data_IF_767549997724
#
_entry.id   IF_767549997724
#
_cell.length_a   1.000
_cell.length_b   1.000
_cell.length_c   1.000
_cell.angle_alpha   90.00
_cell.angle_beta   90.00
_cell.angle_gamma   90.00
#
_symmetry.space_group_name_H-M   'P 1'
#
loop_
_entity.id
_entity.type
_entity.pdbx_description
1 polymer ?
#
# COMPACT_ATOMS: atom_id res chain seq x y z
N UNK A 1 50.16 16.53 20.26
CA UNK A 1 49.79 16.80 18.89
C UNK A 1 49.64 16.45 17.30
N UNK A 2 50.33 15.53 16.59
CA UNK A 2 50.08 14.62 15.63
C UNK A 2 48.95 14.10 15.23
N UNK A 3 48.34 12.95 16.53
CA UNK A 3 46.60 12.72 16.54
C UNK A 3 46.10 13.77 16.57
N UNK A 4 45.83 14.61 16.31
CA UNK A 4 44.35 15.99 16.18
C UNK A 4 44.67 16.43 14.74
N UNK A 5 45.47 16.61 14.34
CA UNK A 5 46.56 17.63 13.27
C UNK A 5 45.81 15.84 12.08
N UNK A 6 45.98 14.96 12.53
CA UNK A 6 45.72 13.63 11.48
C UNK A 6 44.06 13.42 11.40
N UNK A 7 43.35 13.65 12.53
CA UNK A 7 41.79 13.67 12.50
C UNK A 7 41.41 14.40 11.80
N UNK A 8 42.02 15.73 12.21
CA UNK A 8 41.31 16.94 11.49
C UNK A 8 41.62 17.01 10.04
N UNK A 9 42.81 16.50 9.32
CA UNK A 9 42.78 16.13 8.03
C UNK A 9 42.27 14.83 7.52
N UNK A 10 42.05 14.17 7.98
CA UNK A 10 40.78 12.85 7.61
C UNK A 10 39.25 13.61 7.82
N UNK A 11 38.45 14.06 8.55
CA UNK A 11 37.46 14.84 8.53
C UNK A 11 37.38 15.71 7.62
N UNK A 12 38.27 16.66 6.88
CA UNK A 12 38.34 17.06 5.83
C UNK A 12 38.36 16.39 4.49
N UNK A 13 39.52 15.60 4.41
CA UNK A 13 39.02 15.15 3.56
C UNK A 13 38.05 14.69 3.15
N UNK A 14 37.29 13.53 4.05
CA UNK A 14 35.69 13.31 3.84
C UNK A 14 34.69 13.47 3.45
N UNK A 15 34.52 15.16 4.18
CA UNK A 15 33.60 16.20 3.91
C UNK A 15 34.07 16.78 2.26
N UNK A 16 34.84 17.07 2.18
CA UNK A 16 35.33 17.93 1.04
C UNK A 16 35.88 17.32 0.14
N UNK A 17 36.01 16.35 0.13
CA UNK A 17 36.63 15.11 -1.11
C UNK A 17 35.18 13.92 -1.14
N UNK A 18 35.64 13.03 -0.21
CA UNK A 18 34.87 11.61 -0.24
C UNK A 18 33.03 12.28 -0.62
N UNK A 19 32.79 12.87 0.61
CA UNK A 19 30.85 12.81 0.85
C UNK A 19 30.79 13.53 -0.68
N UNK A 20 31.21 14.60 -1.61
CA UNK A 20 30.78 15.37 -2.36
C UNK A 20 30.56 14.67 -3.71
N UNK A 21 32.19 13.75 -4.04
CA UNK A 21 32.55 12.55 -4.70
C UNK A 21 31.56 11.23 -5.10
N UNK A 22 31.20 10.75 -3.69
CA UNK A 22 30.45 9.82 -3.31
C UNK A 22 28.99 10.35 -3.78
N UNK A 23 28.05 11.79 -3.61
CA UNK A 23 27.40 12.07 -4.02
C UNK A 23 26.80 12.12 -5.26
N UNK A 24 28.04 12.66 -6.29
CA UNK A 24 28.46 12.22 -7.48
C UNK A 24 27.90 11.23 -8.32
N UNK A 25 28.89 10.47 -7.56
CA UNK A 25 28.48 8.77 -8.30
C UNK A 25 27.60 8.34 -7.91
N UNK A 26 26.74 8.38 -6.38
CA UNK A 26 25.69 7.66 -6.73
C UNK A 26 24.67 8.01 -7.61
N UNK A 27 24.16 7.01 -8.28
CA UNK A 27 23.28 7.35 -9.22
C UNK A 27 22.07 7.12 -8.78
N UNK A 28 21.42 8.40 -7.97
CA UNK A 28 19.91 8.72 -7.35
C UNK A 28 19.04 7.85 -8.18
N UNK A 29 18.76 6.88 -8.32
CA UNK A 29 17.17 6.23 -8.98
C UNK A 29 16.37 7.60 -7.87
N UNK A 30 15.08 7.53 -8.39
CA UNK A 30 14.03 8.34 -7.63
C UNK A 30 14.09 7.61 -6.14
N UNK A 31 13.08 8.75 -5.49
CA UNK A 31 13.17 8.66 -3.87
C UNK A 31 11.95 7.44 -3.81
N UNK A 32 11.05 7.35 -4.97
CA UNK A 32 10.07 6.66 -5.61
C UNK A 32 10.71 4.97 -5.61
N UNK A 33 11.64 5.11 -6.66
CA UNK A 33 12.10 3.38 -7.41
C UNK A 33 12.66 3.00 -5.37
N UNK A 34 13.47 3.91 -4.85
CA UNK A 34 14.24 3.20 -4.03
C UNK A 34 12.88 3.04 -2.95
N UNK A 35 12.19 3.49 -2.60
CA UNK A 35 10.96 3.16 -1.55
C UNK A 35 10.03 1.54 -1.87
N UNK A 36 10.05 2.02 -3.65
CA UNK A 36 9.24 0.41 -3.81
C UNK A 36 10.38 -0.80 -4.04
N UNK A 37 11.75 -0.70 -4.11
CA UNK A 37 12.55 -1.48 -4.14
C UNK A 37 12.49 -1.90 -2.60
N UNK A 38 12.87 -1.34 -1.35
CA UNK A 38 13.05 -1.54 -0.36
C UNK A 38 11.41 -2.19 0.17
N UNK A 39 10.33 -1.69 0.02
CA UNK A 39 8.98 -1.94 0.77
C UNK A 39 7.69 -2.88 0.47
N UNK A 40 7.92 -3.37 -1.31
CA UNK A 40 6.75 -3.58 -2.35
C UNK A 40 7.15 -4.86 -1.66
N UNK A 41 8.78 -5.42 -1.25
CA UNK A 41 8.50 -6.90 -1.25
C UNK A 41 7.82 -7.09 0.53
N UNK A 42 7.98 -5.96 1.13
CA UNK A 42 6.92 -6.43 2.55
C UNK A 42 5.61 -6.03 2.23
N UNK A 43 4.98 -6.49 1.05
CA UNK A 43 3.70 -6.05 1.07
C UNK A 43 2.87 -5.05 1.30
N UNK A 44 3.94 -3.72 1.18
CA UNK A 44 3.72 -2.64 1.09
C UNK A 44 3.92 -1.64 -0.30
N UNK A 45 2.84 -2.50 -0.87
CA UNK A 45 2.87 -1.86 -2.51
C UNK A 45 2.37 -0.71 -3.09
N UNK A 46 2.38 0.32 -3.95
CA UNK A 46 1.84 1.41 -4.31
C UNK A 46 0.53 1.22 -4.01
N UNK A 47 -0.77 2.10 -3.16
CA UNK A 47 -2.05 1.90 -3.72
C UNK A 47 -2.76 2.24 -5.28
N UNK A 48 -3.48 1.57 -5.58
CA UNK A 48 -3.90 2.18 -6.78
C UNK A 48 -5.14 3.06 -6.51
N UNK A 49 -5.80 3.51 -8.01
CA UNK A 49 -7.11 4.37 -7.46
C UNK A 49 -7.88 3.23 -7.26
N UNK A 50 -7.77 2.12 -7.88
CA UNK A 50 -9.18 0.85 -7.77
C UNK A 50 -8.97 0.64 -5.97
N UNK A 51 -7.67 0.39 -5.38
CA UNK A 51 -7.54 -0.03 -3.68
C UNK A 51 -8.19 1.26 -3.39
N UNK A 52 -8.28 2.09 -3.76
CA UNK A 52 -8.82 3.34 -2.81
C UNK A 52 -10.24 3.46 -2.99
N UNK A 53 -11.22 3.10 -4.10
CA UNK A 53 -11.69 2.70 -4.48
C UNK A 53 -12.87 2.13 -3.32
N UNK A 54 -12.29 0.61 -3.49
CA UNK A 54 -12.03 -0.49 -2.87
C UNK A 54 -12.75 -0.10 -0.84
N UNK A 55 -11.50 0.28 -0.84
CA UNK A 55 -11.36 0.36 0.76
C UNK A 55 -11.95 1.43 1.21
N UNK A 56 -12.47 2.87 0.54
CA UNK A 56 -13.94 3.47 0.68
C UNK A 56 -15.05 2.53 0.94
N UNK A 57 -15.44 1.95 -0.32
CA UNK A 57 -16.75 1.05 0.47
C UNK A 57 -16.65 0.44 0.74
N UNK A 58 -15.37 -0.34 1.06
CA UNK A 58 -15.51 -1.45 2.31
C UNK A 58 -15.78 -0.38 3.64
N UNK A 59 -15.51 0.84 3.51
CA UNK A 59 -15.79 1.58 5.21
C UNK A 59 -16.88 1.95 5.85
N UNK A 60 -17.70 2.01 4.31
CA UNK A 60 -19.32 1.78 4.79
C UNK A 60 -19.46 0.54 5.98
N UNK A 61 -19.13 -0.51 5.70
CA UNK A 61 -19.34 -1.70 6.40
C UNK A 61 -19.33 -1.35 8.24
N UNK A 62 -20.63 -1.02 8.67
CA UNK A 62 -21.45 -1.45 9.96
C UNK A 62 -20.68 -2.05 11.11
N UNK A 63 -20.21 -3.38 10.51
CA UNK A 63 -20.15 -4.89 10.98
C UNK A 63 -21.05 -5.37 11.62
N UNK A 64 -21.99 -4.96 11.09
CA UNK A 64 -23.55 -5.75 11.28
C UNK A 64 -23.64 -7.04 11.57
N UNK A 65 -22.52 -8.18 10.54
CA UNK A 65 -22.97 -9.35 10.03
C UNK A 65 -23.92 -9.95 10.17
N UNK A 66 -24.47 -9.27 9.38
CA UNK A 66 -26.46 -9.87 8.03
C UNK A 66 -25.72 -10.53 7.15
N UNK A 67 -24.93 -10.77 6.82
CA UNK A 67 -23.85 -10.58 5.63
C UNK A 67 -23.74 -12.86 5.34
N UNK A 68 -23.14 -13.09 7.15
CA UNK A 68 -22.89 -14.22 7.34
C UNK A 68 -23.48 -15.57 7.15
N UNK A 69 -24.62 -15.61 7.96
CA UNK A 69 -25.28 -16.67 8.17
C UNK A 69 -25.81 -17.38 6.58
N UNK A 70 -25.67 -16.36 5.43
CA UNK A 70 -26.34 -17.35 3.92
C UNK A 70 -24.84 -16.96 3.31
N UNK A 71 -23.44 -16.64 4.16
CA UNK A 71 -22.17 -16.84 3.64
C UNK A 71 -21.69 -18.43 3.71
N UNK A 72 -21.26 -19.17 2.64
CA UNK A 72 -20.95 -20.77 2.90
C UNK A 72 -19.47 -20.35 3.33
N UNK A 73 -18.40 -19.43 3.01
CA UNK A 73 -17.30 -18.75 3.24
C UNK A 73 -17.31 -18.69 5.03
N UNK A 74 -18.19 -18.07 5.44
CA UNK A 74 -18.52 -18.20 6.99
C UNK A 74 -18.34 -19.30 7.65
N UNK A 75 -19.07 -20.03 7.12
CA UNK A 75 -18.74 -21.63 7.71
C UNK A 75 -17.26 -22.45 7.26
N UNK A 76 -16.83 -22.17 5.88
CA UNK A 76 -15.41 -22.76 5.56
C UNK A 76 -13.97 -22.76 5.55
N UNK A 77 -14.11 -21.45 6.46
CA UNK A 77 -12.71 -20.77 6.51
C UNK A 77 -12.62 -20.23 8.60
N UNK A 78 -12.01 -21.71 9.02
CA UNK A 78 -11.42 -21.19 10.22
C UNK A 78 -10.91 -19.58 10.71
N UNK A 79 -10.22 -19.04 9.86
CA UNK A 79 -9.38 -17.73 9.84
C UNK A 79 -10.83 -16.56 9.49
N UNK A 80 -11.18 -17.12 8.94
CA UNK A 80 -12.81 -15.96 8.66
C UNK A 80 -13.90 -15.72 9.52
N UNK A 81 -14.10 -17.11 10.31
CA UNK A 81 -14.68 -17.43 11.10
C UNK A 81 -14.25 -16.62 13.11
N UNK A 82 -12.58 -16.60 13.27
CA UNK A 82 -12.41 -15.92 13.89
C UNK A 82 -12.65 -14.39 14.22
N UNK A 83 -12.79 -13.33 13.01
CA UNK A 83 -12.81 -12.42 13.06
C UNK A 83 -14.59 -12.06 12.69
N UNK A 84 -14.84 -12.54 12.56
CA UNK A 84 -16.45 -12.67 11.14
C UNK A 84 -15.77 -11.95 9.56
N UNK A 85 -16.55 -12.57 8.84
CA UNK A 85 -16.37 -12.05 7.75
C UNK A 85 -16.42 -10.42 7.24
N UNK A 86 -17.76 -10.12 8.01
CA UNK A 86 -17.60 -8.51 7.78
C UNK A 86 -16.61 -8.00 8.37
N UNK A 87 -15.62 -8.80 9.55
CA UNK A 87 -14.55 -7.48 10.39
C UNK A 87 -13.37 -8.23 9.04
N UNK A 88 -13.40 -9.02 8.72
CA UNK A 88 -12.31 -9.50 7.39
C UNK A 88 -11.96 -8.13 6.26
N UNK A 89 -13.22 -7.73 5.90
CA UNK A 89 -13.13 -7.22 4.68
C UNK A 89 -12.91 -5.87 5.10
N UNK A 90 -13.07 -5.34 6.44
CA UNK A 90 -12.29 -4.22 6.48
C UNK A 90 -11.26 -4.15 6.96
N UNK A 91 -10.66 -5.33 7.57
CA UNK A 91 -9.23 -5.29 7.94
C UNK A 91 -8.62 -5.30 6.66
N UNK A 92 -8.81 -6.26 5.83
CA UNK A 92 -7.89 -6.71 4.61
C UNK A 92 -7.83 -5.28 3.47
N UNK A 93 -9.12 -4.77 3.20
CA UNK A 93 -9.30 -3.38 2.71
C UNK A 93 -8.31 -2.49 3.03
N UNK A 94 -7.82 -2.49 4.32
CA UNK A 94 -6.86 -1.29 4.65
C UNK A 94 -5.41 -1.83 5.24
N UNK A 95 -5.15 -3.15 5.04
CA UNK A 95 -3.95 -3.70 5.53
C UNK A 95 -3.23 -4.70 4.46
N UNK A 96 -2.64 -4.19 3.01
CA UNK A 96 -1.88 -4.97 2.37
C UNK A 96 -1.16 -6.06 2.35
N UNK A 97 -0.14 -5.75 3.91
CA UNK A 97 1.05 -6.74 4.51
C UNK A 97 -0.10 -7.86 5.26
N UNK A 98 -1.26 -7.86 5.54
CA UNK A 98 -1.84 -8.98 6.16
C UNK A 98 -3.11 -9.59 4.89
N UNK A 99 -3.17 -9.47 4.25
CA UNK A 99 -4.07 -9.91 2.77
C UNK A 99 -3.32 -11.33 2.77
N UNK A 100 -1.98 -11.72 2.57
CA UNK A 100 -1.98 -13.31 2.74
C UNK A 100 -2.17 -13.83 3.58
N UNK A 101 -2.68 -13.53 4.72
CA UNK A 101 -3.27 -14.40 5.60
C UNK A 101 -4.63 -14.93 5.36
N UNK A 102 -5.30 -14.12 4.31
CA UNK A 102 -6.59 -14.42 3.92
C UNK A 102 -6.61 -15.37 3.12
N UNK A 103 -5.36 -15.37 2.18
CA UNK A 103 -5.41 -16.41 0.81
C UNK A 103 -6.42 -17.02 1.00
N UNK A 104 -6.44 -17.94 1.90
CA UNK A 104 -7.01 -19.13 1.71
C UNK A 104 -8.94 -19.07 2.01
N UNK A 105 -8.96 -18.42 3.00
CA UNK A 105 -10.13 -18.02 2.94
C UNK A 105 -10.99 -16.66 1.83
N UNK A 106 -10.25 -16.12 1.06
CA UNK A 106 -10.65 -15.68 0.24
C UNK A 106 -11.10 -16.29 -1.15
N UNK A 107 -9.90 -17.49 -1.34
CA UNK A 107 -10.09 -18.68 -2.30
C UNK A 107 -11.26 -19.16 -1.72
N UNK A 108 -12.06 -19.48 -1.24
CA UNK A 108 -13.17 -20.20 -0.73
C UNK A 108 -14.09 -19.62 -1.61
N UNK A 109 -14.35 -18.33 -1.71
CA UNK A 109 -15.75 -17.43 -1.98
C UNK A 109 -15.85 -18.01 -3.10
N UNK A 110 -17.07 -18.26 -3.77
CA UNK A 110 -17.75 -18.90 -4.36
C UNK A 110 -18.06 -17.68 -5.26
N UNK A 111 -17.97 -16.34 -4.95
CA UNK A 111 -18.31 -15.42 -5.74
C UNK A 111 -20.08 -14.86 -6.45
N UNK A 112 -21.04 -15.85 -5.41
CA UNK A 112 -22.23 -15.99 -5.41
C UNK A 112 -23.54 -14.23 -5.56
N UNK A 113 -22.53 -13.07 -4.67
CA UNK A 113 -22.79 -12.02 -4.37
C UNK A 113 -24.50 -11.99 -3.64
N UNK A 114 -24.44 -12.75 -3.23
CA UNK A 114 -25.98 -12.93 -2.29
C UNK A 114 -25.60 -12.17 -0.59
N UNK A 115 -24.53 -11.69 -0.57
CA UNK A 115 -24.19 -11.23 0.40
C UNK A 115 -24.31 -9.48 0.01
N UNK A 116 -24.41 -8.83 -0.72
CA UNK A 116 -24.63 -7.87 -1.39
C UNK A 116 -25.72 -7.40 -1.02
N UNK A 117 -26.74 -8.23 -1.08
CA UNK A 117 -28.11 -7.59 -1.56
C UNK A 117 -28.92 -7.91 0.55
N UNK A 118 -27.87 -8.46 1.04
CA UNK A 118 -27.73 -8.91 2.72
C UNK A 118 -27.42 -7.14 3.67
N UNK A 119 -26.72 -6.55 2.97
CA UNK A 119 -25.94 -5.02 3.65
C UNK A 119 -26.94 -3.97 3.29
N UNK A 120 -27.10 -3.56 4.71
CA UNK A 120 -28.10 -2.48 4.86
C UNK A 120 -27.75 -1.35 4.26
N UNK A 121 -25.78 -0.99 4.50
CA UNK A 121 -25.37 0.10 4.13
C UNK A 121 -25.25 0.21 2.78
N UNK A 122 -25.57 -0.51 1.91
CA UNK A 122 -25.06 -0.96 0.27
C UNK A 122 -23.77 -1.06 0.22
N UNK A 123 -22.77 -2.04 1.12
CA UNK A 123 -21.56 -2.55 0.99
C UNK A 123 -21.11 -3.68 -0.20
N UNK A 124 -20.56 -3.20 -1.70
CA UNK A 124 -20.30 -3.98 -2.88
C UNK A 124 -19.12 -5.32 -2.23
N UNK A 125 -19.86 -6.06 -1.43
CA UNK A 125 -19.15 -6.98 -0.52
C UNK A 125 -18.19 -7.88 -2.12
N UNK A 126 -18.71 -8.64 -2.77
CA UNK A 126 -18.43 -9.35 -3.71
C UNK A 126 -17.45 -8.77 -4.88
N UNK A 127 -17.82 -7.57 -4.89
CA UNK A 127 -16.57 -7.12 -5.30
C UNK A 127 -15.76 -6.82 -5.14
N UNK A 128 -15.53 -6.49 -3.34
CA UNK A 128 -13.97 -6.53 -2.69
C UNK A 128 -13.80 -7.91 -2.18
N UNK A 129 -14.38 -8.92 -2.34
CA UNK A 129 -13.47 -9.68 -2.17
C UNK A 129 -12.93 -10.23 -3.49
N UNK A 130 -13.80 -10.21 -3.97
CA UNK A 130 -12.90 -10.28 -5.97
C UNK A 130 -11.66 -9.60 -6.15
N UNK A 131 -11.58 -8.68 -6.05
CA UNK A 131 -10.44 -7.35 -5.89
C UNK A 131 -9.21 -7.64 -5.18
N UNK A 132 -9.88 -8.25 -3.65
CA UNK A 132 -9.00 -8.57 -2.56
C UNK A 132 -8.21 -10.11 -3.34
N UNK A 133 -8.73 -11.08 -3.61
CA UNK A 133 -8.42 -12.35 -4.44
C UNK A 133 -7.68 -11.70 -4.94
N UNK A 134 -7.61 -11.23 -6.13
CA UNK A 134 -6.90 -10.68 -6.74
C UNK A 134 -5.38 -10.50 -7.09
N UNK A 135 -5.48 -9.42 -5.37
CA UNK A 135 -4.36 -8.84 -5.18
C UNK A 135 -3.69 -9.41 -4.19
N UNK A 136 -4.14 -10.64 -3.88
CA UNK A 136 -3.22 -11.88 -3.01
C UNK A 136 -2.09 -13.01 -3.59
N UNK A 137 -2.11 -12.21 -5.23
CA UNK A 137 -1.08 -13.00 -5.70
C UNK A 137 0.45 -13.35 -5.02
N UNK A 138 0.88 -14.52 -5.20
CA UNK A 138 2.59 -14.13 -4.61
C UNK A 138 3.17 -13.26 -5.75
N UNK A 139 3.60 -12.59 -5.49
CA UNK A 139 4.34 -11.21 -6.03
C UNK A 139 3.59 -10.09 -7.07
N UNK A 140 2.66 -9.98 -6.89
CA UNK A 140 1.67 -8.76 -7.55
C UNK A 140 1.79 -7.61 -6.80
N UNK A 141 2.73 -7.40 -6.50
CA UNK A 141 3.02 -5.77 -5.90
C UNK A 141 3.65 -5.32 -6.65
N UNK A 142 4.20 -5.64 -7.96
CA UNK A 142 4.88 -5.04 -8.59
C UNK A 142 4.32 -5.14 -10.36
N UNK A 143 3.50 -4.17 -10.61
CA UNK A 143 2.90 -3.11 -11.80
C UNK A 143 2.25 -2.21 -11.11
N UNK A 144 3.57 -1.04 -10.97
CA UNK A 144 2.31 0.38 -10.24
C UNK A 144 2.29 0.59 -11.99
N UNK A 145 0.42 0.93 -12.42
CA UNK A 145 0.21 1.96 -13.46
C UNK A 145 1.07 3.16 -13.46
N UNK A 146 1.93 3.25 -14.67
CA UNK A 146 2.65 4.64 -15.01
C UNK A 146 1.12 5.99 -14.30
N UNK A 147 1.48 6.85 -13.33
CA UNK A 147 0.54 8.20 -12.94
C UNK A 147 0.76 9.11 -14.10
N UNK A 148 -0.31 9.38 -14.84
CA UNK A 148 0.41 10.51 -15.64
C UNK A 148 0.36 11.67 -15.35
N UNK A 149 1.22 12.81 -15.07
CA UNK A 149 1.24 14.08 -14.63
C UNK A 149 1.71 14.63 -13.34
N UNK A 150 2.96 13.70 -13.02
CA UNK A 150 3.88 14.72 -12.18
C UNK A 150 4.69 15.63 -12.15
N UNK A 151 4.54 16.34 -13.77
CA UNK A 151 5.46 17.13 -14.25
C UNK A 151 4.30 18.28 -14.16
N UNK A 152 3.29 18.33 -13.97
CA UNK A 152 2.10 19.84 -13.71
C UNK A 152 2.30 20.09 -12.19
N UNK A 153 2.47 19.17 -11.30
CA UNK A 153 2.03 19.39 -9.98
C UNK A 153 3.86 20.37 -9.43
N UNK A 154 4.49 20.02 -10.11
CA UNK A 154 6.04 20.72 -9.84
C UNK A 154 6.42 22.05 -10.72
N UNK A 155 5.21 22.53 -11.63
CA UNK A 155 5.39 24.08 -12.26
C UNK A 155 4.56 24.57 -10.97
N UNK A 156 3.28 23.66 -10.64
CA UNK A 156 2.62 24.61 -9.33
C UNK A 156 3.36 24.59 -8.29
N UNK A 157 4.47 24.09 -7.58
CA UNK A 157 5.46 24.28 -6.46
C UNK A 157 6.10 25.24 -6.45
N UNK A 158 6.97 25.15 -7.48
CA UNK A 158 8.08 26.53 -8.12
C UNK A 158 7.81 27.71 -8.46
N UNK A 159 6.24 28.16 -8.44
CA UNK A 159 5.37 29.29 -9.07
C UNK A 159 5.16 29.93 -7.28
N UNK A 160 4.79 28.93 -6.61
CA UNK A 160 4.25 29.54 -4.82
C UNK A 160 5.63 29.87 -4.19
N UNK A 161 6.49 29.18 -4.34
CA UNK A 161 7.94 30.03 -3.65
C UNK A 161 8.61 31.17 -4.27
N UNK A 162 8.44 31.72 -5.64
CA UNK A 162 8.57 32.51 -6.69
C UNK A 162 7.58 33.89 -6.01
N UNK A 163 6.19 33.94 -5.77
CA UNK A 163 5.40 34.72 -5.07
C UNK A 163 5.40 34.91 -3.97
N UNK A 164 6.20 34.38 -2.87
CA UNK A 164 5.98 34.58 -1.65
C UNK A 164 7.33 35.07 -0.85
N UNK A 165 8.25 35.59 -2.09
CA UNK A 165 9.44 36.66 -1.98
C UNK A 165 9.42 38.40 -2.19
N UNK A 166 8.33 38.40 -2.49
CA UNK A 166 7.82 40.13 -2.96
C UNK A 166 7.03 40.90 -1.98
#
# INVERSE_FOLDING_TARGET
MATRAAALSYLAWRALVAHPLRRLFRRRGTGLERFTAAYVAEGLGPTTAEDRAVAEAASSCVSCGLCEPRCELAGAAPAVRALGLHAAFRLYSRSAAALPLAAEALSACAGCAGCDALCPTGVPISRIVRHLRAKVVPGAAAEAPEEPDDAARRRAGDDRLLSSRT
#
